data_IF_598388147189
#
_entry.id   IF_598388147189
#
_cell.length_a   1.000
_cell.length_b   1.000
_cell.length_c   1.000
_cell.angle_alpha   90.00
_cell.angle_beta   90.00
_cell.angle_gamma   90.00
#
_symmetry.space_group_name_H-M   'P 1'
#
loop_
_entity.id
_entity.type
_entity.pdbx_description
1 polymer ?
#
# COMPACT_ATOMS: atom_id res chain seq x y z
N UNK A 1 -11.82 -20.30 -13.17
CA UNK A 1 -10.48 -19.96 -13.03
C UNK A 1 -10.58 -19.01 -11.60
N UNK A 2 -9.73 -19.55 -10.21
CA UNK A 2 -9.26 -18.68 -9.14
C UNK A 2 -8.81 -16.97 -9.51
N UNK A 3 -9.28 -16.52 -9.01
CA UNK A 3 -8.62 -15.21 -8.99
C UNK A 3 -7.17 -14.83 -7.88
N UNK A 4 -6.06 -14.27 -8.28
CA UNK A 4 -4.90 -14.02 -7.59
C UNK A 4 -4.79 -12.42 -7.51
N UNK A 5 -4.28 -12.61 -5.87
CA UNK A 5 -3.56 -10.52 -5.71
C UNK A 5 -2.62 -10.59 -6.66
N UNK A 6 -3.03 -9.11 -7.16
CA UNK A 6 -1.61 -8.57 -7.91
C UNK A 6 -0.71 -8.12 -7.66
N UNK A 7 -0.92 -7.99 -5.87
CA UNK A 7 -0.06 -7.41 -5.35
C UNK A 7 1.18 -8.08 -5.11
N UNK A 8 2.35 -7.22 -5.05
CA UNK A 8 3.65 -8.10 -5.22
C UNK A 8 4.18 -8.74 -3.79
N UNK A 9 4.49 -10.09 -3.82
CA UNK A 9 4.52 -10.87 -2.49
C UNK A 9 3.37 -11.02 -1.83
N UNK A 10 1.78 -10.85 -2.31
CA UNK A 10 0.72 -11.35 -1.76
C UNK A 10 0.38 -12.97 -2.25
N UNK A 11 0.37 -14.05 -1.38
CA UNK A 11 0.10 -15.41 -2.22
C UNK A 11 -1.37 -15.88 -1.99
N UNK A 12 -2.60 -14.37 -1.74
CA UNK A 12 -3.50 -14.58 -1.45
C UNK A 12 -4.47 -14.99 -2.56
N UNK A 13 -5.09 -15.81 -2.60
CA UNK A 13 -6.06 -16.49 -3.63
C UNK A 13 -7.55 -16.62 -3.36
N UNK A 14 -8.53 -15.90 -4.27
CA UNK A 14 -9.86 -15.79 -4.15
C UNK A 14 -10.27 -17.21 -3.41
N UNK A 15 -10.09 -17.94 -2.82
CA UNK A 15 -10.74 -19.09 -2.00
C UNK A 15 -12.18 -18.59 -0.81
N UNK A 16 -12.68 -19.76 -0.60
CA UNK A 16 -13.47 -20.09 0.51
C UNK A 16 -12.91 -19.54 1.35
N UNK A 17 -11.27 -20.32 2.00
CA UNK A 17 -10.46 -20.51 3.14
C UNK A 17 -10.12 -18.68 3.30
N UNK A 18 -9.69 -18.06 2.62
CA UNK A 18 -9.45 -16.46 2.26
C UNK A 18 -10.54 -15.47 2.96
N UNK A 19 -12.27 -15.75 1.86
CA UNK A 19 -13.17 -15.68 2.69
C UNK A 19 -13.77 -15.88 3.84
N UNK A 20 -13.46 -16.91 4.42
CA UNK A 20 -13.48 -16.93 5.83
C UNK A 20 -12.61 -16.14 7.04
N UNK A 21 -11.45 -15.46 6.48
CA UNK A 21 -10.54 -14.75 7.02
C UNK A 21 -10.94 -13.22 7.21
N UNK A 22 -12.40 -13.20 6.16
CA UNK A 22 -13.01 -11.89 5.88
C UNK A 22 -12.18 -10.89 4.39
N UNK A 23 -10.80 -11.60 4.16
CA UNK A 23 -10.45 -11.34 2.79
C UNK A 23 -11.23 -10.87 1.87
N UNK A 24 -11.51 -9.82 1.13
CA UNK A 24 -12.51 -9.69 0.05
C UNK A 24 -11.47 -9.28 -1.20
N UNK A 25 -11.84 -9.32 -2.42
CA UNK A 25 -10.81 -8.90 -3.83
C UNK A 25 -11.53 -7.59 -4.77
N UNK A 26 -10.83 -6.94 -4.77
CA UNK A 26 -11.49 -5.23 -5.29
C UNK A 26 -10.80 -5.33 -6.69
N UNK A 27 -11.77 -4.90 -7.56
CA UNK A 27 -10.67 -5.08 -9.14
C UNK A 27 -10.35 -3.24 -9.68
N UNK A 28 -9.50 -2.80 -9.99
CA UNK A 28 -8.87 -2.07 -10.09
C UNK A 28 -10.26 -1.07 -10.87
N UNK A 29 -10.08 0.46 -10.18
CA UNK A 29 -10.72 1.69 -11.05
C UNK A 29 -10.89 1.61 -12.37
N UNK A 30 -11.63 2.05 -12.42
CA UNK A 30 -11.96 2.34 -14.33
C UNK A 30 -11.20 3.85 -14.81
N UNK A 31 -11.22 4.69 -13.59
CA UNK A 31 -10.60 5.80 -13.91
C UNK A 31 -8.88 5.99 -14.00
N UNK A 32 -8.35 6.28 -15.17
CA UNK A 32 -7.07 5.81 -15.70
C UNK A 32 -5.87 6.53 -14.76
N UNK A 33 -6.22 7.27 -14.14
CA UNK A 33 -5.27 8.46 -13.06
C UNK A 33 -5.69 7.46 -11.68
N UNK A 34 -6.26 6.97 -11.42
CA UNK A 34 -6.13 6.23 -9.87
C UNK A 34 -5.66 4.65 -10.64
N UNK A 35 -6.02 4.23 -11.52
CA UNK A 35 -5.53 3.14 -12.01
C UNK A 35 -4.29 2.99 -11.99
N UNK A 36 -3.12 3.95 -12.70
CA UNK A 36 -2.14 4.29 -12.89
C UNK A 36 -1.31 4.84 -11.30
N UNK A 37 -1.87 5.32 -10.62
CA UNK A 37 -1.55 4.86 -8.73
C UNK A 37 -1.38 3.53 -8.26
N UNK A 38 -2.19 2.60 -8.52
CA UNK A 38 -2.67 1.55 -8.00
C UNK A 38 -1.40 0.63 -8.74
N UNK A 39 -1.09 0.40 -10.04
CA UNK A 39 -0.12 0.01 -10.73
C UNK A 39 0.89 0.45 -10.31
N UNK A 40 1.27 1.63 -10.20
CA UNK A 40 2.85 2.20 -9.74
C UNK A 40 2.78 1.64 -7.95
N UNK A 41 2.10 1.38 -7.13
CA UNK A 41 1.74 1.23 -5.79
C UNK A 41 2.36 -0.15 -5.40
N UNK A 42 1.77 -1.23 -6.66
CA UNK A 42 2.07 -2.62 -6.83
C UNK A 42 3.95 -2.68 -6.62
N UNK A 43 4.49 -1.23 -7.38
CA UNK A 43 6.06 -1.31 -7.54
C UNK A 43 6.62 -2.91 -8.09
N UNK A 44 5.46 -2.91 -9.45
CA UNK A 44 6.11 -4.05 -10.38
C UNK A 44 6.63 -3.07 -11.84
N UNK A 45 7.78 -3.21 -12.55
CA UNK A 45 8.03 -2.82 -13.50
C UNK A 45 7.47 -3.59 -14.96
N UNK A 46 6.80 -2.85 -15.66
CA UNK A 46 5.63 -3.54 -16.73
C UNK A 46 4.59 -4.02 -16.26
N UNK A 47 4.25 -3.77 -14.66
CA UNK A 47 2.77 -4.59 -14.60
C UNK A 47 1.73 -3.57 -15.52
N UNK A 48 0.78 -4.10 -16.37
CA UNK A 48 -0.45 -3.31 -16.31
C UNK A 48 -1.42 -3.86 -15.87
N UNK A 49 -2.88 -3.18 -15.72
CA UNK A 49 -3.47 -4.16 -14.89
C UNK A 49 -4.63 -4.23 -15.73
N UNK A 50 -4.57 -5.50 -16.24
CA UNK A 50 -6.05 -6.04 -17.12
C UNK A 50 -7.49 -6.03 -15.86
N UNK A 51 -8.55 -6.55 -16.68
CA UNK A 51 -9.90 -6.79 -16.59
C UNK A 51 -9.77 -7.88 -15.61
N UNK A 52 -8.72 -9.03 -15.23
CA UNK A 52 -8.76 -10.00 -13.97
C UNK A 52 -8.00 -9.24 -12.99
N UNK A 53 -7.04 -8.89 -13.29
CA UNK A 53 -6.37 -8.16 -12.01
C UNK A 53 -7.26 -7.40 -11.01
N UNK A 54 -6.44 -8.02 -9.57
CA UNK A 54 -7.48 -7.54 -8.64
C UNK A 54 -6.39 -7.64 -7.30
N UNK A 55 -7.03 -6.54 -6.48
CA UNK A 55 -6.39 -6.61 -5.15
C UNK A 55 -6.82 -7.20 -3.54
N UNK A 56 -6.08 -7.74 -3.21
CA UNK A 56 -6.84 -8.24 -1.85
C UNK A 56 -7.17 -6.91 -0.64
N UNK A 57 -8.10 -6.82 -0.26
CA UNK A 57 -8.57 -6.11 1.39
C UNK A 57 -7.56 -5.70 2.22
N UNK A 58 -6.51 -6.88 2.59
CA UNK A 58 -5.42 -6.54 3.30
C UNK A 58 -4.36 -5.04 2.88
N UNK A 59 -4.67 -4.70 1.44
CA UNK A 59 -3.34 -3.52 0.71
C UNK A 59 -4.16 -1.95 1.00
N UNK A 60 -5.57 -1.85 1.75
CA UNK A 60 -6.10 -1.09 2.04
C UNK A 60 -6.34 -0.87 3.26
N UNK A 61 -6.74 0.65 3.80
CA UNK A 61 -7.29 0.74 5.19
C UNK A 61 -8.40 0.35 4.92
N UNK A 62 -9.24 0.14 6.34
CA UNK A 62 -10.20 -0.70 6.85
C UNK A 62 -11.25 0.71 6.63
N UNK A 63 -10.85 1.91 6.65
CA UNK A 63 -11.54 3.78 6.62
C UNK A 63 -11.90 3.69 4.87
N UNK A 64 -10.93 2.97 4.14
CA UNK A 64 -10.96 3.36 2.58
C UNK A 64 -12.14 2.50 1.73
N UNK A 65 -13.07 1.50 2.47
CA UNK A 65 -13.88 0.91 2.26
C UNK A 65 -15.62 1.24 2.27
N UNK A 66 -16.18 1.75 1.81
CA UNK A 66 -17.53 1.94 1.42
C UNK A 66 -18.44 0.68 1.94
N UNK A 67 -18.70 1.04 3.01
CA UNK A 67 -19.68 -0.41 3.63
C UNK A 67 -21.11 0.75 3.39
N UNK A 68 -21.63 1.81 2.99
CA UNK A 68 -22.50 2.29 3.16
C UNK A 68 -23.94 1.32 2.48
N UNK A 69 -23.43 0.89 1.03
CA UNK A 69 -24.55 0.01 0.60
C UNK A 69 -24.39 -1.78 0.39
N UNK A 70 -25.19 -2.49 -0.29
CA UNK A 70 -25.33 -3.41 -0.45
C UNK A 70 -24.14 -4.58 -0.88
N UNK A 71 -23.17 -3.34 -1.65
CA UNK A 71 -21.87 -4.26 -1.84
C UNK A 71 -20.47 -3.43 -1.40
N UNK A 72 -19.79 -3.77 -1.10
CA UNK A 72 -18.15 -3.57 -0.59
C UNK A 72 -17.60 -2.70 -1.62
N UNK A 73 -17.40 -1.15 -1.95
CA UNK A 73 -16.67 -1.02 -2.81
C UNK A 73 -15.55 -0.24 -2.08
N UNK A 74 -14.17 0.12 -2.42
CA UNK A 74 -13.41 1.37 -2.07
C UNK A 74 -13.41 2.62 -2.93
N UNK A 75 -13.36 3.33 -1.77
CA UNK A 75 -13.62 4.72 -2.18
C UNK A 75 -13.01 5.17 -3.43
N UNK A 76 -13.53 6.03 -4.39
CA UNK A 76 -12.86 6.39 -5.31
C UNK A 76 -11.59 7.57 -4.96
N UNK A 77 -10.20 7.30 -5.42
CA UNK A 77 -9.71 7.81 -4.76
C UNK A 77 -8.76 7.70 -3.66
N UNK A 78 -9.06 5.90 -3.52
CA UNK A 78 -8.16 5.20 -2.40
C UNK A 78 -7.09 5.03 -3.05
N UNK A 79 -6.19 4.93 -3.36
CA UNK A 79 -4.41 3.93 -3.20
C UNK A 79 -4.35 3.09 -2.22
N UNK A 80 -4.17 1.81 -2.96
CA UNK A 80 -3.34 0.72 -2.06
C UNK A 80 -2.07 1.32 -1.52
N UNK A 81 -2.04 1.43 0.05
CA UNK A 81 -0.69 1.86 0.40
C UNK A 81 0.03 0.62 1.43
N UNK A 82 -0.58 -0.12 1.57
CA UNK A 82 -0.46 -1.43 2.60
C UNK A 82 0.36 -2.17 1.93
N UNK A 83 1.43 -2.17 1.30
CA UNK A 83 2.55 -3.02 0.95
C UNK A 83 3.25 -3.62 1.64
N UNK A 84 3.22 -4.75 2.07
CA UNK A 84 4.50 -5.13 2.99
C UNK A 84 5.38 -6.03 1.91
N UNK A 85 6.42 -5.27 1.13
CA UNK A 85 7.29 -5.22 0.56
C UNK A 85 8.24 -5.85 1.74
N UNK A 86 8.97 -6.88 1.62
CA UNK A 86 9.80 -7.22 2.84
C UNK A 86 11.41 -6.44 2.30
N UNK A 87 10.81 -5.18 2.29
CA UNK A 87 12.42 -4.49 2.70
C UNK A 87 12.82 -4.78 3.71
N UNK A 88 14.01 -5.48 3.31
CA UNK A 88 15.30 -5.65 4.11
C UNK A 88 15.82 -4.50 4.31
N UNK A 89 15.25 -3.56 4.89
CA UNK A 89 15.20 -2.07 5.63
C UNK A 89 15.38 -1.91 7.04
N UNK A 90 16.87 -2.32 7.45
CA UNK A 90 16.88 -2.29 8.99
C UNK A 90 16.82 -0.65 9.41
N UNK A 91 15.26 -1.23 10.52
CA UNK A 91 15.33 0.15 11.35
C UNK A 91 16.77 0.43 12.31
N UNK A 92 16.78 1.60 11.43
CA UNK A 92 17.77 2.77 12.59
C UNK A 92 16.86 4.09 13.39
N UNK A 93 16.72 3.13 14.82
CA UNK A 93 15.77 4.69 14.83
C UNK A 93 16.65 5.90 14.74
N UNK A 94 15.20 7.14 13.99
CA UNK A 94 15.94 8.03 14.27
C UNK A 94 15.08 8.98 15.54
N UNK A 95 15.93 8.91 16.03
CA UNK A 95 15.49 9.82 17.37
C UNK A 95 15.19 11.15 17.49
N UNK A 96 14.60 11.73 17.84
CA UNK A 96 14.00 13.25 18.38
C UNK A 96 15.07 14.17 17.50
N UNK A 97 14.35 15.05 16.23
CA UNK A 97 15.19 16.54 16.26
C UNK A 97 14.78 17.33 17.24
N UNK A 98 15.66 18.34 18.20
CA UNK A 98 15.65 19.15 18.98
C UNK A 98 16.58 20.13 18.55
N UNK A 99 16.21 20.92 17.80
CA UNK A 99 16.80 22.34 17.28
C UNK A 99 17.92 22.80 17.78
N UNK A 100 19.54 23.24 17.45
CA UNK A 100 20.24 24.18 17.57
C UNK A 100 19.86 25.70 18.49
N UNK A 101 20.79 26.62 18.61
CA UNK A 101 22.41 26.59 18.06
C UNK A 101 23.42 26.45 18.44
N UNK A 102 24.24 26.14 17.64
CA UNK A 102 25.72 27.67 16.86
C UNK A 102 25.84 28.00 17.97
N UNK A 103 26.75 28.02 18.39
CA UNK A 103 28.53 28.74 18.54
C UNK A 103 29.34 28.41 18.34
N UNK A 104 29.96 28.98 16.86
CA UNK A 104 31.43 29.18 16.00
C UNK A 104 32.20 30.27 16.66
N UNK A 105 33.31 30.11 17.51
CA UNK A 105 34.11 31.38 17.51
C UNK A 105 35.50 30.86 18.93
N UNK A 106 36.04 29.84 18.31
CA UNK A 106 37.71 29.82 18.71
C UNK A 106 38.26 30.99 19.51
N UNK A 107 39.16 30.71 20.56
CA UNK A 107 39.97 31.69 21.04
C UNK A 107 40.97 30.88 21.81
N UNK A 108 42.49 30.38 21.29
CA UNK A 108 43.74 29.86 21.66
C UNK A 108 44.08 30.58 23.19
N UNK A 109 44.87 29.54 23.89
CA UNK A 109 45.81 29.74 24.82
C UNK A 109 47.08 30.99 24.69
N UNK A 110 47.22 31.70 25.54
CA UNK A 110 48.65 31.78 26.15
C UNK A 110 48.29 32.55 27.38
#
# INVERSE_FOLDING_TARGET
MPHFCSARGCANRCTLQTRSRGITFHRFPKECVLRRKWEAAIGRVGFAAGASSRLCSEHFGREDFDRTGQTVRIRDGTVPSVFSFKSHCKKVGAEAVRTRPFVCAAYVSQ
#
